data_IF_754716726612
#
_entry.id   IF_754716726612
#
_cell.length_a   1.000
_cell.length_b   1.000
_cell.length_c   1.000
_cell.angle_alpha   90.00
_cell.angle_beta   90.00
_cell.angle_gamma   90.00
#
_symmetry.space_group_name_H-M   'P 1'
#
loop_
_entity.id
_entity.type
_entity.pdbx_description
1 polymer ?
#
# COMPACT_ATOMS: atom_id res chain seq x y z
N UNK A 1 -30.98 2.93 25.10
CA UNK A 1 -30.07 2.05 24.26
C UNK A 1 -29.47 3.00 23.13
N UNK A 2 -28.13 2.78 22.84
CA UNK A 2 -27.67 3.47 21.99
C UNK A 2 -28.05 3.07 20.63
N UNK A 3 -28.37 4.07 19.64
CA UNK A 3 -29.02 3.89 17.86
C UNK A 3 -28.01 2.96 17.17
N UNK A 4 -26.75 2.93 17.88
CA UNK A 4 -25.46 2.67 17.04
C UNK A 4 -24.26 1.62 17.92
N UNK A 5 -24.85 0.37 18.00
CA UNK A 5 -23.69 -0.20 18.61
C UNK A 5 -22.10 0.01 18.12
N UNK A 6 -21.13 -0.31 18.94
CA UNK A 6 -19.60 -0.31 17.65
C UNK A 6 -19.68 -1.18 16.89
N UNK A 7 -20.14 -2.60 16.79
CA UNK A 7 -20.36 -3.67 15.53
C UNK A 7 -21.24 -2.55 14.31
N UNK A 8 -21.85 -2.03 14.58
CA UNK A 8 -23.00 -1.17 13.47
C UNK A 8 -22.02 -0.15 12.83
N UNK A 9 -21.02 0.70 13.77
CA UNK A 9 -20.38 2.02 13.65
C UNK A 9 -19.34 1.47 12.11
N UNK A 10 -18.79 0.33 12.70
CA UNK A 10 -17.47 -0.70 12.45
C UNK A 10 -18.22 -0.62 10.93
N UNK A 11 -19.24 -1.48 10.87
CA UNK A 11 -19.40 -2.31 9.64
C UNK A 11 -19.92 -1.08 8.87
N UNK A 12 -20.40 0.35 9.03
CA UNK A 12 -20.65 1.35 8.65
C UNK A 12 -19.66 2.05 7.64
N UNK A 13 -18.95 1.72 8.34
CA UNK A 13 -17.50 2.49 7.57
C UNK A 13 -16.52 1.52 6.89
N UNK A 14 -16.13 0.18 6.86
CA UNK A 14 -16.14 -0.90 6.35
C UNK A 14 -16.74 -0.77 4.74
N UNK A 15 -18.03 -1.06 5.04
CA UNK A 15 -19.23 -0.84 3.86
C UNK A 15 -19.13 0.65 2.95
N UNK A 16 -18.78 1.50 3.46
CA UNK A 16 -18.38 2.36 2.53
C UNK A 16 -18.56 2.49 1.25
N UNK A 17 -18.98 3.54 0.49
CA UNK A 17 -19.32 3.24 -1.12
C UNK A 17 -18.98 4.51 -1.73
N UNK A 18 -18.56 5.89 -0.93
CA UNK A 18 -17.97 6.95 -1.12
C UNK A 18 -19.41 7.79 -1.91
N UNK A 19 -20.52 7.49 -1.05
CA UNK A 19 -21.73 8.27 -1.68
C UNK A 19 -22.23 9.60 -0.52
N UNK A 20 -22.61 9.94 -0.45
CA UNK A 20 -23.18 10.94 0.55
C UNK A 20 -23.60 9.75 1.81
N UNK A 21 -23.33 10.96 3.14
CA UNK A 21 -23.18 10.55 4.65
C UNK A 21 -24.89 10.28 4.75
N UNK A 22 -25.94 10.46 4.12
CA UNK A 22 -27.82 10.18 4.35
C UNK A 22 -27.44 8.88 3.62
N UNK A 23 -26.95 8.54 2.05
CA UNK A 23 -27.16 6.98 1.70
C UNK A 23 -26.19 6.08 1.55
N UNK A 24 -25.08 6.12 2.31
CA UNK A 24 -24.40 5.47 3.22
C UNK A 24 -25.09 4.71 4.55
N UNK A 25 -25.51 5.59 5.52
CA UNK A 25 -26.85 5.49 6.11
C UNK A 25 -27.59 4.85 5.77
N UNK A 26 -28.65 5.17 5.30
CA UNK A 26 -29.50 4.49 4.33
C UNK A 26 -29.61 2.92 3.97
N UNK A 27 -28.53 2.89 3.16
CA UNK A 27 -28.03 1.09 2.79
C UNK A 27 -27.71 0.53 3.57
N UNK A 28 -26.63 0.97 5.07
CA UNK A 28 -26.58 0.18 5.59
C UNK A 28 -27.82 -0.89 6.52
N UNK A 29 -28.87 0.98 6.93
CA UNK A 29 -30.01 0.41 7.30
C UNK A 29 -30.75 -0.76 6.78
N UNK A 30 -30.98 -0.70 5.37
CA UNK A 30 -31.98 -1.46 4.08
C UNK A 30 -30.92 -2.74 4.29
N UNK A 31 -29.71 -2.68 4.41
CA UNK A 31 -29.19 -4.31 4.16
C UNK A 31 -29.46 -4.77 5.86
N UNK A 32 -29.47 -4.56 6.36
CA UNK A 32 -29.39 -5.14 8.45
C UNK A 32 -31.40 -5.17 8.25
N UNK A 33 -31.25 -4.87 7.60
CA UNK A 33 -33.60 -4.65 7.47
C UNK A 33 -34.31 -3.83 8.23
N UNK A 34 -33.66 -2.76 8.65
CA UNK A 34 -33.87 -1.39 9.98
C UNK A 34 -34.41 -0.50 9.26
N UNK A 35 -35.11 -0.46 8.29
CA UNK A 35 -35.97 1.19 7.47
C UNK A 35 -35.97 1.76 8.42
N UNK A 36 -36.68 1.50 9.56
CA UNK A 36 -37.16 2.22 10.57
C UNK A 36 -36.42 3.07 11.29
N UNK A 37 -34.64 2.85 11.68
CA UNK A 37 -33.73 3.66 11.81
C UNK A 37 -33.81 5.02 11.62
N UNK A 38 -34.04 5.91 12.21
CA UNK A 38 -33.94 7.13 11.53
C UNK A 38 -32.27 7.95 12.36
N UNK A 39 -31.40 7.81 12.09
CA UNK A 39 -30.32 8.34 12.65
C UNK A 39 -29.91 9.52 11.52
N UNK A 40 -30.13 10.87 12.78
CA UNK A 40 -28.96 11.99 11.45
C UNK A 40 -27.62 12.34 11.27
N UNK A 41 -27.53 12.35 10.21
CA UNK A 41 -25.67 12.73 9.98
C UNK A 41 -25.46 13.11 11.02
N UNK A 42 -25.65 14.07 11.36
CA UNK A 42 -24.83 14.81 12.77
C UNK A 42 -24.76 13.92 13.63
N UNK A 43 -25.35 13.24 14.46
CA UNK A 43 -25.75 12.09 15.49
C UNK A 43 -24.86 10.84 15.33
N UNK A 44 -25.16 10.41 13.80
CA UNK A 44 -24.02 9.69 13.39
C UNK A 44 -22.22 9.92 13.87
N UNK A 45 -21.95 11.83 13.02
CA UNK A 45 -20.47 11.55 12.80
C UNK A 45 -20.33 11.93 14.32
N UNK A 46 -20.85 12.56 15.77
CA UNK A 46 -20.79 12.72 17.00
C UNK A 46 -20.85 11.51 17.23
N UNK A 47 -21.40 10.49 17.41
CA UNK A 47 -21.16 9.13 17.61
C UNK A 47 -19.70 8.74 17.57
N UNK A 48 -19.21 8.65 15.25
CA UNK A 48 -18.26 8.05 15.09
C UNK A 48 -17.16 8.98 15.49
N UNK A 49 -17.11 10.28 16.04
CA UNK A 49 -16.10 10.70 16.78
C UNK A 49 -15.48 10.47 17.90
N UNK A 50 -16.07 9.52 18.45
CA UNK A 50 -15.78 9.03 19.47
C UNK A 50 -15.01 7.46 19.50
N UNK A 51 -14.83 6.79 18.40
CA UNK A 51 -14.65 5.75 17.70
C UNK A 51 -12.89 6.19 17.54
N UNK A 52 -12.06 5.48 18.17
CA UNK A 52 -10.59 5.38 18.00
C UNK A 52 -10.49 4.90 16.76
N UNK A 53 -9.47 5.79 15.87
CA UNK A 53 -9.37 5.09 14.15
C UNK A 53 -8.35 3.91 14.28
N UNK A 54 -7.83 3.72 15.54
CA UNK A 54 -6.89 2.55 15.32
C UNK A 54 -7.14 1.11 15.59
N UNK A 55 -8.49 1.18 15.89
CA UNK A 55 -9.33 -0.43 15.53
C UNK A 55 -9.51 -0.53 14.27
N UNK A 56 -9.22 0.18 12.91
CA UNK A 56 -9.18 -0.26 11.95
C UNK A 56 -7.41 -0.98 11.64
N UNK A 57 -6.25 -0.55 11.97
CA UNK A 57 -5.17 -0.79 11.66
C UNK A 57 -4.93 -2.20 12.73
N UNK A 58 -5.29 -2.03 13.65
CA UNK A 58 -5.45 -3.17 14.22
C UNK A 58 -6.34 -4.28 13.92
N UNK A 59 -7.43 -4.51 13.10
CA UNK A 59 -7.79 -5.47 12.49
C UNK A 59 -7.29 -5.96 11.31
N UNK A 60 -6.86 -4.85 11.00
CA UNK A 60 -5.75 -5.27 9.38
C UNK A 60 -4.59 -6.52 9.98
N UNK A 61 -3.98 -6.02 10.88
CA UNK A 61 -2.73 -6.77 11.23
C UNK A 61 -3.28 -7.84 11.97
N UNK A 62 -4.77 -8.36 12.59
CA UNK A 62 -5.29 -9.40 13.02
C UNK A 62 -5.66 -10.50 11.81
N UNK A 63 -5.89 -9.44 10.60
CA UNK A 63 -5.98 -10.40 9.43
C UNK A 63 -5.27 -11.14 8.78
N UNK A 64 -4.18 -10.34 8.40
CA UNK A 64 -3.15 -10.58 8.25
C UNK A 64 -2.57 -11.30 8.98
N UNK A 65 -2.17 -11.28 10.49
CA UNK A 65 -1.68 -12.26 10.70
C UNK A 65 -2.42 -13.73 10.91
N UNK A 66 -3.44 -13.84 10.58
CA UNK A 66 -4.15 -15.34 10.07
C UNK A 66 -3.37 -16.02 8.96
N UNK A 67 -3.49 -14.54 7.90
CA UNK A 67 -3.40 -15.43 6.61
C UNK A 67 -1.86 -15.89 6.83
N UNK A 68 -0.55 -14.96 7.29
CA UNK A 68 1.17 -15.29 7.44
C UNK A 68 1.21 -16.48 8.28
N UNK A 69 0.33 -16.68 9.29
CA UNK A 69 -0.01 -18.38 9.84
C UNK A 69 -0.50 -19.08 9.22
N UNK A 70 -1.40 -19.61 8.80
CA UNK A 70 -1.91 -20.74 8.25
C UNK A 70 -1.71 -21.20 6.61
N UNK A 71 -1.58 -19.69 6.24
CA UNK A 71 -1.13 -20.06 4.88
C UNK A 71 0.42 -19.79 4.72
N UNK A 72 0.83 -20.74 3.02
CA UNK A 72 2.14 -20.43 2.78
C UNK A 72 1.87 -19.03 1.70
N UNK A 73 2.60 -18.14 1.85
CA UNK A 73 2.81 -16.71 1.70
C UNK A 73 3.77 -17.40 0.16
N UNK A 74 3.42 -16.60 -1.21
CA UNK A 74 4.13 -16.52 -2.35
C UNK A 74 5.44 -15.98 -1.92
N UNK A 75 6.95 -16.52 -2.30
CA UNK A 75 7.72 -15.59 -2.45
C UNK A 75 8.64 -15.55 -3.83
N UNK A 76 9.79 -14.62 -3.46
CA UNK A 76 10.63 -14.53 -4.57
C UNK A 76 11.73 -15.15 -4.08
N UNK A 77 12.29 -16.23 -4.38
CA UNK A 77 13.30 -17.23 -4.18
C UNK A 77 13.73 -17.06 -2.63
N UNK A 78 12.26 -17.12 -1.83
CA UNK A 78 12.32 -16.91 -0.02
C UNK A 78 12.43 -16.40 0.24
N UNK A 79 12.18 -15.20 -0.41
CA UNK A 79 11.82 -13.93 0.39
C UNK A 79 10.96 -13.03 -0.05
N UNK A 80 10.08 -12.83 0.98
CA UNK A 80 8.73 -11.87 1.41
C UNK A 80 8.85 -10.60 0.13
N UNK A 81 8.86 -10.43 -0.74
CA UNK A 81 8.69 -9.11 -1.32
C UNK A 81 7.76 -7.70 -1.45
N UNK A 82 8.40 -6.89 -0.52
CA UNK A 82 7.77 -5.81 -0.32
C UNK A 82 7.73 -4.47 -0.89
N UNK A 83 7.01 -3.29 -1.81
CA UNK A 83 7.37 -2.56 -1.66
C UNK A 83 6.89 -1.75 -1.05
N UNK A 84 7.56 -0.40 -1.10
CA UNK A 84 7.53 0.85 -0.13
C UNK A 84 7.78 1.92 -0.67
N UNK A 85 6.52 2.85 -1.23
CA UNK A 85 6.23 4.09 -1.44
C UNK A 85 5.59 5.34 -1.05
N UNK A 86 5.66 6.29 -1.23
CA UNK A 86 5.08 7.26 -0.74
C UNK A 86 3.86 8.47 -2.08
N UNK A 87 2.93 8.38 -1.41
CA UNK A 87 1.73 9.35 -2.38
C UNK A 87 1.25 9.90 -1.60
N UNK A 88 0.69 11.48 -1.88
CA UNK A 88 -0.42 12.37 -1.27
C UNK A 88 -1.28 12.48 -1.73
N UNK A 89 -2.53 12.06 -0.86
CA UNK A 89 -4.18 12.02 -0.93
C UNK A 89 -4.49 13.14 -0.75
N UNK A 90 -5.43 13.67 -1.11
CA UNK A 90 -6.32 15.06 -0.70
C UNK A 90 -7.19 14.24 0.36
N UNK A 91 -7.17 15.60 0.95
CA UNK A 91 -8.40 15.18 2.30
C UNK A 91 -9.24 16.94 2.75
N UNK A 92 -10.64 16.64 2.94
CA UNK A 92 -11.48 17.56 3.45
C UNK A 92 -10.63 18.91 4.05
N UNK A 93 -10.58 20.15 3.33
CA UNK A 93 -10.29 21.09 3.38
C UNK A 93 -10.84 21.63 4.94
N UNK A 94 -10.14 21.63 5.93
CA UNK A 94 -10.87 22.15 7.15
C UNK A 94 -9.61 22.47 7.85
N UNK A 95 -9.74 23.12 9.38
CA UNK A 95 -8.50 23.86 10.10
C UNK A 95 -7.74 22.89 10.16
N UNK A 96 -8.55 21.93 11.38
CA UNK A 96 -7.97 20.29 11.87
C UNK A 96 -6.87 20.05 10.49
N UNK A 97 -7.40 19.54 9.59
CA UNK A 97 -6.55 18.99 8.73
C UNK A 97 -5.56 19.44 7.97
N UNK A 98 -5.14 21.17 7.71
CA UNK A 98 -4.44 21.77 7.52
C UNK A 98 -3.68 21.68 8.40
N UNK A 99 -4.14 21.77 9.91
CA UNK A 99 -3.03 21.32 11.04
C UNK A 99 -2.10 20.37 11.07
N UNK A 100 -3.35 19.32 10.70
CA UNK A 100 -3.02 17.93 11.26
C UNK A 100 -1.62 17.26 9.51
N UNK A 101 -2.38 17.99 8.65
CA UNK A 101 -1.92 16.81 7.47
C UNK A 101 -0.65 18.35 6.35
N UNK A 102 -0.86 19.28 6.71
CA UNK A 102 -0.59 20.46 5.97
C UNK A 102 -1.30 20.51 4.81
N UNK A 103 -0.48 22.07 3.80
CA UNK A 103 -0.83 22.39 2.75
C UNK A 103 -0.22 22.20 1.71
N UNK A 104 -0.29 21.46 0.63
CA UNK A 104 0.18 21.45 -0.73
C UNK A 104 -0.16 22.71 -1.77
N UNK A 105 0.25 23.50 -2.22
CA UNK A 105 0.35 24.76 -2.46
C UNK A 105 1.18 24.61 -4.63
N UNK A 106 0.76 24.78 -5.70
CA UNK A 106 1.17 24.78 -6.67
C UNK A 106 1.57 26.34 -6.22
N UNK A 107 2.44 27.05 -7.30
CA UNK A 107 2.79 28.32 -7.55
C UNK A 107 1.97 29.20 -7.94
N UNK A 108 0.85 28.76 -8.60
CA UNK A 108 -0.14 29.26 -9.35
C UNK A 108 -1.30 29.49 -8.47
N UNK A 109 -1.91 28.47 -7.46
CA UNK A 109 -2.43 28.55 -6.78
C UNK A 109 -2.48 29.42 -5.55
N UNK A 110 -3.11 30.39 -5.01
CA UNK A 110 -2.41 31.60 -3.97
C UNK A 110 -3.22 30.66 -2.59
N UNK A 111 -3.64 29.45 -2.23
CA UNK A 111 -5.05 28.65 -1.92
C UNK A 111 -4.65 27.21 -1.75
N UNK A 112 -3.06 26.47 -1.34
CA UNK A 112 -2.95 25.03 -1.88
C UNK A 112 -3.97 24.01 -1.22
N UNK A 113 -4.14 22.89 -1.68
CA UNK A 113 -4.93 21.91 -1.53
C UNK A 113 -4.05 21.25 -0.38
N UNK A 114 -4.92 20.78 0.99
CA UNK A 114 -4.88 20.12 2.03
C UNK A 114 -4.45 18.79 1.93
N UNK A 115 -3.37 18.30 1.59
CA UNK A 115 -2.81 16.83 1.15
C UNK A 115 -2.33 16.37 2.24
N UNK A 116 -2.54 15.03 2.71
CA UNK A 116 -1.61 14.19 3.36
C UNK A 116 -0.56 13.57 3.02
N UNK A 117 0.86 12.87 3.42
CA UNK A 117 1.21 12.14 3.12
C UNK A 117 1.16 10.74 3.21
N UNK A 118 0.81 10.06 2.47
CA UNK A 118 0.65 8.60 2.70
C UNK A 118 1.80 7.32 2.57
N UNK A 119 2.51 6.88 3.43
CA UNK A 119 3.00 5.74 3.21
C UNK A 119 2.79 4.58 2.98
N UNK A 120 2.66 3.92 2.17
CA UNK A 120 2.15 2.52 1.79
C UNK A 120 3.40 1.17 1.59
N UNK A 121 2.77 0.13 2.70
CA UNK A 121 3.40 -1.15 2.85
C UNK A 121 2.93 -2.36 2.27
N UNK A 122 3.29 -2.65 0.73
CA UNK A 122 2.88 -3.24 0.56
C UNK A 122 3.39 -4.64 -0.20
N UNK A 123 2.71 -6.09 0.41
CA UNK A 123 3.31 -7.45 -0.27
C UNK A 123 2.80 -7.30 -1.72
N UNK A 124 3.97 -7.38 -2.69
CA UNK A 124 3.57 -7.75 -4.28
C UNK A 124 3.38 -9.00 -4.88
N UNK A 125 3.80 -10.23 -3.82
CA UNK A 125 3.11 -11.46 -4.59
C UNK A 125 1.64 -11.72 -4.10
N UNK A 126 1.58 -11.44 -2.98
CA UNK A 126 0.52 -11.80 -2.21
C UNK A 126 -0.71 -10.59 -2.13
N UNK A 127 -0.21 -9.97 -2.75
CA UNK A 127 -1.34 -8.61 -3.18
C UNK A 127 -1.93 -7.88 -1.90
N UNK A 128 -1.30 -7.53 -0.79
CA UNK A 128 -1.71 -6.90 0.75
C UNK A 128 -0.92 -6.01 0.83
N UNK A 129 -1.63 -5.20 1.42
CA UNK A 129 -0.99 -3.42 2.39
C UNK A 129 -1.20 -4.43 3.48
N UNK A 130 0.45 -4.44 3.92
CA UNK A 130 1.02 -5.07 5.22
C UNK A 130 0.65 -3.42 6.29
N UNK A 131 0.70 -2.45 5.57
CA UNK A 131 0.61 -1.84 6.66
C UNK A 131 0.44 0.12 5.74
N UNK A 132 -0.19 0.96 5.91
CA UNK A 132 0.09 2.14 5.75
C UNK A 132 -0.08 3.48 6.25
N UNK A 133 0.81 4.19 6.41
CA UNK A 133 0.70 5.43 7.57
C UNK A 133 -0.34 6.22 6.54
N UNK A 134 -0.55 7.35 7.25
CA UNK A 134 -1.12 8.81 6.54
C UNK A 134 -0.55 9.81 7.66
N UNK A 135 -0.19 10.87 7.17
CA UNK A 135 1.20 11.80 8.25
C UNK A 135 1.10 13.06 7.37
N UNK A 136 1.46 14.51 8.24
CA UNK A 136 1.38 15.46 7.56
C UNK A 136 3.23 15.26 7.06
N UNK A 137 2.66 16.20 5.18
CA UNK A 137 3.65 15.98 4.50
C UNK A 137 5.29 16.31 4.44
N UNK A 138 5.11 17.41 5.93
CA UNK A 138 6.10 17.81 5.68
C UNK A 138 7.70 16.23 6.43
N UNK A 139 6.51 15.52 7.22
CA UNK A 139 7.55 14.38 7.53
C UNK A 139 8.15 13.56 5.99
N UNK A 140 9.55 13.17 6.65
CA UNK A 140 10.23 12.25 5.55
C UNK A 140 9.68 10.84 5.09
N UNK A 141 9.47 10.44 3.71
CA UNK A 141 9.11 9.25 3.34
C UNK A 141 10.07 7.98 3.94
N UNK A 142 11.15 8.22 4.16
CA UNK A 142 12.18 7.35 5.20
C UNK A 142 11.90 7.36 6.56
N UNK A 143 11.08 8.31 7.32
CA UNK A 143 10.74 8.08 8.44
C UNK A 143 9.62 7.14 8.73
N UNK A 144 8.03 7.18 7.82
CA UNK A 144 7.24 6.54 7.40
C UNK A 144 6.99 5.23 7.22
N UNK A 145 8.40 4.92 6.09
CA UNK A 145 8.99 3.65 5.81
C UNK A 145 9.35 3.02 7.03
N UNK A 146 10.38 3.45 7.77
CA UNK A 146 10.50 2.92 8.92
C UNK A 146 9.50 2.42 10.09
N UNK A 147 8.47 3.09 10.05
CA UNK A 147 7.54 2.96 11.02
C UNK A 147 6.61 1.78 10.36
N UNK A 148 6.13 1.67 8.86
CA UNK A 148 5.74 0.45 8.13
C UNK A 148 6.44 -0.61 8.25
N UNK A 149 8.28 -0.37 8.55
CA UNK A 149 9.09 -1.65 8.65
C UNK A 149 8.43 -2.06 9.71
N UNK A 150 8.71 -1.68 10.96
CA UNK A 150 8.34 -1.95 12.58
C UNK A 150 7.07 -3.25 12.76
N UNK A 151 5.93 -2.66 11.69
CA UNK A 151 4.82 -3.51 11.68
C UNK A 151 4.86 -4.95 11.29
N UNK A 152 5.73 -5.43 10.78
CA UNK A 152 6.41 -6.20 10.32
C UNK A 152 6.37 -7.80 11.72
N UNK A 153 6.83 -6.98 12.38
CA UNK A 153 7.05 -8.08 13.32
C UNK A 153 5.88 -8.06 14.12
N UNK A 154 4.80 -7.18 14.18
CA UNK A 154 3.56 -7.14 15.12
C UNK A 154 2.56 -7.75 13.75
N UNK A 155 2.51 -8.51 12.40
CA UNK A 155 1.96 -9.36 11.85
C UNK A 155 2.30 -9.95 11.70
N UNK A 156 3.28 -10.85 12.33
CA UNK A 156 3.87 -12.23 12.66
C UNK A 156 4.53 -12.74 11.39
N UNK A 157 5.25 -12.24 10.58
CA UNK A 157 5.99 -12.15 9.11
C UNK A 157 7.42 -12.80 10.21
N UNK A 158 7.40 -14.23 9.75
CA UNK A 158 8.59 -14.62 9.64
C UNK A 158 9.88 -15.49 8.81
N UNK A 159 9.51 -14.92 7.64
CA UNK A 159 10.06 -15.11 6.06
C UNK A 159 11.24 -14.14 5.99
N UNK A 160 12.30 -14.18 5.66
CA UNK A 160 12.97 -13.07 5.32
C UNK A 160 12.13 -12.13 4.04
N UNK A 161 13.02 -11.06 4.16
CA UNK A 161 11.82 -9.62 3.74
C UNK A 161 12.93 -9.07 2.69
N UNK A 162 12.86 -8.80 1.64
CA UNK A 162 13.61 -8.07 0.59
C UNK A 162 12.14 -6.98 0.18
N UNK A 163 12.54 -5.56 0.65
CA UNK A 163 11.87 -4.31 0.43
C UNK A 163 12.50 -3.26 -1.10
N UNK A 164 11.67 -2.93 -1.87
CA UNK A 164 12.19 -2.41 -2.47
C UNK A 164 11.71 -0.97 -2.62
N UNK A 165 12.65 0.17 -2.64
CA UNK A 165 12.32 1.51 -2.61
C UNK A 165 12.73 2.60 -4.26
N UNK A 166 12.06 3.77 -3.93
CA UNK A 166 12.52 4.48 -4.61
C UNK A 166 13.81 5.63 -4.97
N UNK A 167 14.34 6.26 -5.63
CA UNK A 167 15.43 7.15 -5.65
C UNK A 167 15.27 8.27 -4.06
N UNK A 168 13.90 7.97 -3.20
CA UNK A 168 13.75 8.86 -2.67
C UNK A 168 14.45 8.88 -1.03
N UNK A 169 14.95 6.94 -0.85
CA UNK A 169 14.93 6.50 -0.19
C UNK A 169 16.91 6.21 0.15
N UNK A 170 17.49 6.75 -0.86
CA UNK A 170 18.84 5.83 -0.33
C UNK A 170 19.76 7.19 0.72
N UNK A 171 19.69 6.52 1.40
CA UNK A 171 20.68 7.40 3.09
C UNK A 171 21.52 6.55 3.70
N UNK A 172 22.46 6.52 4.18
CA UNK A 172 23.47 5.82 5.07
C UNK A 172 22.60 5.51 6.18
N UNK A 173 21.73 5.88 6.64
CA UNK A 173 20.97 6.31 7.89
C UNK A 173 19.52 4.53 7.70
N UNK A 174 19.06 5.14 6.43
CA UNK A 174 17.80 3.91 6.20
C UNK A 174 18.75 3.03 6.40
N UNK A 175 19.82 3.03 5.38
CA UNK A 175 20.46 1.46 5.10
C UNK A 175 20.84 0.58 6.80
N UNK A 176 21.57 1.76 7.24
CA UNK A 176 21.92 1.15 8.50
C UNK A 176 20.78 0.30 9.58
N UNK A 177 19.57 1.09 9.40
CA UNK A 177 18.12 1.26 9.90
C UNK A 177 17.93 -0.25 9.31
N UNK A 178 17.74 -0.59 7.82
CA UNK A 178 17.48 -1.74 7.15
C UNK A 178 18.44 -3.03 7.73
N UNK A 179 19.45 -2.95 8.06
CA UNK A 179 20.33 -3.76 8.36
C UNK A 179 20.03 -4.30 9.73
N UNK A 180 19.77 -3.35 10.14
CA UNK A 180 19.33 -3.31 11.78
C UNK A 180 18.72 -4.05 11.90
N UNK A 181 17.48 -3.93 11.37
CA UNK A 181 16.12 -4.77 11.06
C UNK A 181 16.06 -5.98 10.93
N UNK A 182 17.34 -6.49 10.16
CA UNK A 182 17.40 -7.48 9.35
C UNK A 182 16.21 -7.65 8.26
N UNK A 183 16.16 -6.90 7.70
CA UNK A 183 15.36 -6.45 6.24
C UNK A 183 16.52 -6.18 4.98
N UNK A 184 16.36 -6.63 4.29
CA UNK A 184 16.73 -7.23 2.68
C UNK A 184 16.22 -5.71 2.26
N UNK A 185 17.18 -5.25 1.02
CA UNK A 185 16.75 -4.43 0.59
C UNK A 185 17.22 -4.31 -1.03
N UNK A 186 16.12 -3.12 -1.93
CA UNK A 186 16.66 -3.06 -2.83
C UNK A 186 16.73 -1.59 -3.45
N UNK A 187 17.39 -0.76 -3.53
CA UNK A 187 17.02 0.61 -3.78
C UNK A 187 17.75 1.23 -4.94
N UNK A 188 16.86 2.03 -5.57
CA UNK A 188 16.83 2.99 -7.07
C UNK A 188 17.77 4.33 -6.53
N UNK A 189 18.86 4.11 -6.74
CA UNK A 189 19.71 5.38 -6.88
C UNK A 189 19.48 6.50 -8.13
N UNK A 190 19.66 7.41 -7.78
CA UNK A 190 19.53 8.76 -8.14
C UNK A 190 21.01 9.07 -9.10
N UNK A 191 20.79 9.80 -10.34
CA UNK A 191 22.60 10.23 -10.87
C UNK A 191 23.43 10.52 -10.12
N UNK A 192 23.19 11.35 -8.57
CA UNK A 192 24.02 12.34 -7.64
C UNK A 192 23.93 11.17 -6.60
N UNK A 193 23.65 10.46 -6.73
CA UNK A 193 23.65 9.51 -5.00
C UNK A 193 25.06 8.30 -5.36
N UNK A 194 25.78 8.75 -4.22
CA UNK A 194 26.84 7.81 -4.20
C UNK A 194 27.73 7.86 -5.30
N UNK A 195 27.75 9.16 -5.98
CA UNK A 195 28.37 9.42 -7.25
C UNK A 195 29.97 9.10 -7.24
N UNK A 196 30.70 9.29 -6.24
CA UNK A 196 32.18 9.05 -6.28
C UNK A 196 32.71 7.90 -5.96
N UNK A 197 31.63 6.86 -5.11
CA UNK A 197 31.89 5.62 -5.49
C UNK A 197 31.57 4.65 -6.65
N UNK A 198 30.73 5.01 -7.59
CA UNK A 198 29.80 4.67 -8.37
C UNK A 198 31.04 5.00 -9.48
N UNK A 199 31.77 5.91 -9.30
CA UNK A 199 32.64 6.07 -10.30
C UNK A 199 34.21 5.47 -10.18
N UNK A 200 34.16 4.84 -9.24
CA UNK A 200 35.31 4.04 -9.04
C UNK A 200 35.19 2.99 -9.38
N UNK A 201 33.89 1.98 -9.27
CA UNK A 201 33.65 1.06 -9.69
C UNK A 201 34.25 0.50 -10.84
N UNK A 202 35.34 -1.03 -11.09
CA UNK A 202 35.86 -1.34 -12.10
C UNK A 202 34.70 -2.02 -13.01
N UNK A 203 33.72 -2.88 -12.38
CA UNK A 203 32.57 -3.56 -12.94
C UNK A 203 31.28 -2.98 -12.94
N UNK A 204 30.23 -3.52 -13.83
CA UNK A 204 28.93 -3.31 -13.67
C UNK A 204 28.05 -3.45 -12.60
N UNK A 205 28.55 -4.36 -12.16
CA UNK A 205 28.23 -5.02 -10.65
C UNK A 205 28.92 -5.49 -9.61
N UNK A 206 29.33 -4.28 -8.59
CA UNK A 206 30.45 -5.09 -7.42
C UNK A 206 29.74 -4.50 -5.86
N UNK A 207 30.42 -5.17 -5.44
CA UNK A 207 30.72 -4.16 -3.54
C UNK A 207 31.48 -2.99 -3.49
N UNK A 208 30.66 -2.43 -2.91
CA UNK A 208 31.17 -0.89 -2.78
C UNK A 208 31.34 -0.83 -1.52
N UNK A 209 32.16 -0.24 -0.81
CA UNK A 209 32.24 0.78 0.70
C UNK A 209 31.94 1.76 0.74
N UNK A 210 31.19 2.06 1.47
CA UNK A 210 30.40 3.55 1.69
C UNK A 210 30.97 3.98 3.13
N UNK A 211 32.30 4.64 3.07
CA UNK A 211 32.80 5.74 4.20
C UNK A 211 31.77 6.43 5.18
N UNK A 212 31.52 6.22 6.20
CA UNK A 212 31.03 7.26 7.52
C UNK A 212 31.45 8.34 7.32
N UNK A 213 32.07 9.40 6.92
CA UNK A 213 32.58 10.72 6.99
C UNK A 213 31.81 11.38 7.64
N UNK A 214 32.35 12.27 8.38
CA UNK A 214 31.70 13.38 9.42
C UNK A 214 30.73 14.31 8.38
N UNK A 215 30.97 14.97 7.09
CA UNK A 215 30.20 15.77 6.49
C UNK A 215 29.13 14.38 5.95
N UNK A 216 29.05 13.14 5.27
CA UNK A 216 28.17 12.41 5.40
C UNK A 216 26.76 12.00 6.54
N UNK A 217 27.53 12.22 8.12
CA UNK A 217 26.88 12.08 8.84
C UNK A 217 26.10 12.95 9.59
N UNK A 218 26.54 14.01 8.90
CA UNK A 218 26.26 15.66 9.83
C UNK A 218 24.67 15.94 10.26
N UNK A 219 24.14 15.37 8.91
CA UNK A 219 22.85 15.06 9.37
C UNK A 219 21.68 14.47 10.07
N UNK A 220 22.77 13.25 10.54
CA UNK A 220 22.05 12.48 11.53
C UNK A 220 22.78 13.00 13.37
N UNK A 221 23.89 13.42 12.95
CA UNK A 221 24.30 14.58 14.28
C UNK A 221 23.76 15.32 15.16
N UNK A 222 23.02 16.35 13.75
CA UNK A 222 21.94 17.17 14.48
C UNK A 222 20.44 16.56 15.10
N UNK A 223 19.76 15.56 13.81
CA UNK A 223 18.67 15.12 14.73
C UNK A 223 18.73 13.75 15.81
N UNK A 224 19.76 12.48 15.73
CA UNK A 224 20.10 11.52 16.21
C UNK A 224 21.41 11.62 17.14
N UNK A 225 21.75 12.36 17.50
CA UNK A 225 23.16 11.96 18.12
C UNK A 225 24.17 10.54 18.96
N UNK A 226 23.22 10.12 19.40
CA UNK A 226 23.21 8.92 20.13
C UNK A 226 23.67 7.77 18.70
N UNK A 227 22.70 7.85 17.41
CA UNK A 227 22.77 7.13 16.66
C UNK A 227 24.08 7.34 15.51
N UNK A 228 24.29 9.07 15.61
CA UNK A 228 25.83 9.25 14.82
C UNK A 228 27.03 8.41 15.54
N UNK A 229 27.03 8.54 16.70
CA UNK A 229 28.49 7.82 17.70
C UNK A 229 28.32 6.39 17.14
N UNK A 230 27.21 5.91 17.39
CA UNK A 230 27.38 4.23 16.89
C UNK A 230 27.93 3.97 15.31
N UNK A 231 27.16 4.67 14.25
CA UNK A 231 27.56 5.04 13.11
C UNK A 231 29.08 5.51 12.63
N UNK A 232 29.26 6.26 13.07
CA UNK A 232 31.34 6.79 13.63
C UNK A 232 31.82 5.68 13.84
N UNK A 233 31.31 4.87 15.04
CA UNK A 233 32.50 3.51 15.30
C UNK A 233 32.14 2.25 13.99
N UNK A 234 31.18 2.47 13.47
CA UNK A 234 30.87 1.42 12.77
C UNK A 234 31.70 1.44 11.31
N UNK A 235 31.87 3.09 11.06
CA UNK A 235 33.01 3.59 9.81
C UNK A 235 32.80 3.74 8.63
N UNK A 236 32.15 2.60 8.33
CA UNK A 236 31.55 1.84 6.88
C UNK A 236 30.04 0.77 6.84
N UNK A 237 30.12 0.95 5.30
CA UNK A 237 29.02 0.14 5.26
C UNK A 237 29.37 -0.58 3.92
N UNK A 238 29.38 -2.30 3.83
CA UNK A 238 29.40 -2.60 2.73
C UNK A 238 27.89 -3.16 1.79
N UNK A 239 27.88 -2.31 0.98
CA UNK A 239 26.51 -2.30 -0.43
C UNK A 239 27.41 -2.95 -1.63
N UNK A 240 26.19 -3.63 -1.89
CA UNK A 240 26.35 -3.97 -3.99
C UNK A 240 25.64 -3.38 -4.78
N UNK A 241 26.45 -2.64 -5.66
CA UNK A 241 25.39 -1.88 -6.76
C UNK A 241 26.05 -2.50 -8.03
N UNK A 242 24.61 -2.10 -8.58
CA UNK A 242 24.66 -2.89 -10.06
C UNK A 242 24.13 -2.34 -10.93
N UNK A 243 24.62 -1.61 -11.98
CA UNK A 243 24.15 -0.79 -12.96
C UNK A 243 24.18 -1.74 -13.95
N UNK A 244 22.74 -1.45 -15.24
CA UNK A 244 22.10 -1.93 -15.82
C UNK A 244 21.81 -0.22 -17.10
N UNK A 245 21.52 -0.72 -17.84
CA UNK A 245 21.19 0.03 -19.10
C UNK A 245 19.74 0.09 -19.55
N UNK A 246 18.82 0.57 -19.25
CA UNK A 246 17.20 1.05 -19.42
C UNK A 246 17.24 1.19 -21.02
N UNK A 247 15.97 0.31 -21.41
CA UNK A 247 15.58 0.29 -23.14
C UNK A 247 15.48 2.07 -23.97
N UNK A 248 15.57 2.92 -22.55
CA UNK A 248 15.58 4.34 -22.70
C UNK A 248 17.39 5.21 -22.73
N UNK A 249 18.22 3.98 -22.47
CA UNK A 249 19.37 4.57 -23.07
C UNK A 249 19.78 4.95 -21.16
N UNK A 250 19.03 5.31 -20.55
CA UNK A 250 19.53 5.74 -19.31
C UNK A 250 19.88 4.76 -18.55
N UNK A 251 20.85 4.95 -17.29
CA UNK A 251 21.44 4.40 -16.43
C UNK A 251 20.23 4.01 -15.66
N UNK A 252 20.23 2.70 -15.05
CA UNK A 252 19.95 2.35 -13.73
C UNK A 252 20.78 1.60 -12.89
N UNK A 253 20.45 2.17 -11.71
CA UNK A 253 21.75 2.31 -10.66
C UNK A 253 20.94 1.62 -9.45
N UNK A 254 21.16 0.77 -8.94
CA UNK A 254 20.53 -0.49 -7.70
C UNK A 254 21.44 -0.82 -6.94
N UNK A 255 21.18 -0.42 -5.48
CA UNK A 255 21.95 -0.70 -4.26
C UNK A 255 21.35 -1.73 -3.77
N UNK A 256 22.59 -2.71 -2.87
CA UNK A 256 21.36 -3.93 -1.99
C UNK A 256 22.13 -4.42 -1.20
N UNK A 257 21.79 -5.45 -0.32
CA UNK A 257 22.35 -6.24 0.27
C UNK A 257 22.40 -7.66 -0.20
N UNK A 258 21.50 -7.91 -0.94
CA UNK A 258 21.63 -9.02 -1.40
C UNK A 258 22.38 -9.60 -2.24
N UNK A 259 22.06 -11.49 -1.61
CA UNK A 259 23.82 -11.48 -2.54
C UNK A 259 24.09 -11.93 -4.21
N UNK A 260 25.09 -12.16 -4.14
CA UNK A 260 25.86 -12.44 -5.40
C UNK A 260 24.98 -13.36 -6.34
N UNK A 261 24.73 -14.49 -5.90
CA UNK A 261 24.06 -15.26 -6.09
C UNK A 261 22.61 -15.12 -7.46
N UNK A 262 22.14 -13.76 -7.09
CA UNK A 262 21.48 -13.09 -7.64
C UNK A 262 22.09 -11.99 -8.69
N UNK A 263 21.43 -12.28 -9.85
CA UNK A 263 22.06 -11.63 -11.19
C UNK A 263 21.60 -10.12 -11.28
N UNK A 264 22.39 -9.53 -12.08
CA UNK A 264 21.83 -8.00 -12.57
C UNK A 264 20.57 -8.08 -12.99
N UNK A 265 20.62 -8.90 -13.63
CA UNK A 265 18.87 -8.92 -14.49
C UNK A 265 17.85 -8.88 -13.57
N UNK A 266 18.24 -10.20 -12.83
CA UNK A 266 16.96 -10.55 -11.96
C UNK A 266 16.97 -9.68 -10.89
N UNK A 267 18.17 -8.77 -10.13
CA UNK A 267 17.79 -7.34 -9.62
C UNK A 267 16.58 -6.24 -10.38
N UNK A 268 17.04 -5.88 -11.65
CA UNK A 268 16.48 -5.35 -12.22
C UNK A 268 14.77 -5.93 -12.29
N UNK A 269 14.88 -7.09 -12.84
CA UNK A 269 13.44 -7.82 -12.62
C UNK A 269 12.70 -7.21 -11.76
N UNK A 270 13.05 -7.36 -10.67
CA UNK A 270 12.74 -7.43 -9.44
C UNK A 270 12.51 -6.12 -8.49
N UNK A 271 13.62 -4.95 -9.31
CA UNK A 271 13.11 -3.42 -9.11
C UNK A 271 11.66 -3.09 -9.74
N UNK A 272 11.54 -3.77 -10.85
CA UNK A 272 10.26 -3.11 -11.72
C UNK A 272 8.93 -3.64 -10.94
N UNK A 273 9.26 -4.65 -10.23
CA UNK A 273 7.73 -4.99 -9.52
C UNK A 273 7.19 -4.01 -8.26
N UNK A 274 7.83 -3.15 -7.87
CA UNK A 274 7.87 -1.82 -7.22
C UNK A 274 7.06 -1.35 -8.05
N UNK A 275 6.41 -0.72 -9.24
CA UNK A 275 5.79 -0.24 -9.90
C UNK A 275 3.71 -0.80 -9.30
N UNK A 276 4.03 -2.02 -8.85
CA UNK A 276 2.77 -2.72 -8.06
C UNK A 276 2.07 -1.98 -7.59
N UNK A 277 2.81 -1.07 -6.65
CA UNK A 277 2.32 -0.50 -5.11
C UNK A 277 1.78 0.74 -5.67
N UNK A 278 2.32 0.99 -6.92
CA UNK A 278 2.12 2.87 -7.86
C UNK A 278 0.56 2.25 -8.27
N UNK A 279 0.06 1.31 -8.83
CA UNK A 279 -0.84 0.90 -9.60
C UNK A 279 -2.06 0.22 -8.02
N UNK A 280 -1.56 0.46 -7.15
CA UNK A 280 -2.32 0.15 -5.77
C UNK A 280 -3.07 1.41 -5.40
N UNK A 281 -2.30 2.21 -5.29
CA UNK A 281 -2.54 3.54 -4.82
C UNK A 281 -3.70 4.06 -5.89
N UNK A 282 -3.62 3.85 -7.46
CA UNK A 282 -4.67 4.08 -8.12
C UNK A 282 -5.80 3.52 -7.52
N UNK A 283 -5.64 1.96 -7.15
CA UNK A 283 -7.39 1.50 -6.83
C UNK A 283 -7.85 2.04 -5.91
N UNK A 284 -6.52 2.29 -4.78
CA UNK A 284 -7.42 2.68 -3.45
C UNK A 284 -7.78 4.28 -3.66
N UNK A 285 -7.21 4.88 -4.33
CA UNK A 285 -7.75 5.99 -4.85
C UNK A 285 -9.52 6.17 -5.43
N UNK A 286 -8.99 5.60 -7.15
CA UNK A 286 -9.79 5.60 -7.74
C UNK A 286 -11.08 4.31 -7.45
N UNK A 287 -10.79 3.33 -7.39
CA UNK A 287 -11.65 2.11 -7.65
C UNK A 287 -12.33 2.27 -5.85
N UNK A 288 -11.65 1.84 -4.75
CA UNK A 288 -12.15 1.88 -3.68
C UNK A 288 -12.32 3.35 -2.68
N UNK A 289 -12.19 4.69 -3.66
CA UNK A 289 -12.60 5.85 -3.79
C UNK A 289 -11.99 6.37 -1.79
N UNK A 290 -11.18 6.16 -1.71
CA UNK A 290 -10.37 6.27 -0.25
C UNK A 290 -10.46 7.74 -0.08
N UNK A 291 -9.93 9.08 -1.00
CA UNK A 291 -10.16 10.38 -0.36
C UNK A 291 -11.81 10.59 -0.40
N UNK A 292 -12.65 10.54 -0.84
CA UNK A 292 -14.44 10.21 -0.24
C UNK A 292 -14.21 10.34 1.35
N UNK A 293 -14.00 11.12 1.92
CA UNK A 293 -13.90 11.37 3.45
C UNK A 293 -15.37 11.55 3.71
N UNK A 294 -15.58 11.00 4.98
CA UNK A 294 -17.18 11.14 5.52
C UNK A 294 -16.70 12.03 6.75
N UNK A 295 -17.15 13.52 6.54
CA UNK A 295 -16.96 14.86 7.41
C UNK A 295 -15.89 14.89 7.17
N UNK A 296 -15.08 16.62 8.04
CA UNK A 296 -14.15 17.30 7.70
C UNK A 296 -13.54 17.21 9.01
N UNK A 297 -13.50 16.64 10.28
CA UNK A 297 -12.55 16.36 11.09
C UNK A 297 -11.71 15.17 10.96
N UNK A 298 -10.61 15.35 11.26
CA UNK A 298 -8.72 14.65 11.41
C UNK A 298 -9.19 13.09 11.19
N UNK A 299 -10.21 13.08 12.35
CA UNK A 299 -10.57 11.58 12.79
C UNK A 299 -11.01 10.78 11.60
N UNK A 300 -11.85 11.24 11.24
CA UNK A 300 -12.79 10.39 9.84
C UNK A 300 -11.81 10.35 8.94
N UNK A 301 -10.54 11.26 8.78
CA UNK A 301 -9.59 10.71 7.49
C UNK A 301 -9.12 9.45 7.93
N UNK A 302 -8.43 9.34 9.06
CA UNK A 302 -7.95 8.17 9.38
C UNK A 302 -9.13 7.41 9.43
N UNK A 303 -10.30 7.10 10.35
CA UNK A 303 -10.70 6.12 9.81
C UNK A 303 -11.06 5.34 8.85
N UNK A 304 -11.57 6.48 7.49
CA UNK A 304 -11.85 5.94 6.37
C UNK A 304 -11.04 5.58 5.49
N UNK A 305 -9.64 5.72 5.69
CA UNK A 305 -8.64 5.90 4.90
C UNK A 305 -8.27 3.82 5.33
N UNK A 306 -8.12 3.93 6.95
CA UNK A 306 -7.64 2.54 7.43
C UNK A 306 -8.90 1.19 7.45
N UNK A 307 -10.43 2.24 7.60
CA UNK A 307 -11.24 0.95 6.86
C UNK A 307 -11.20 0.51 5.87
N UNK A 308 -10.81 1.67 4.44
CA UNK A 308 -10.81 1.15 3.28
C UNK A 308 -9.65 0.40 2.87
N UNK A 309 -8.95 0.10 3.08
CA UNK A 309 -7.27 -0.70 3.51
C UNK A 309 -7.69 -2.29 3.57
N UNK A 310 -8.29 -2.01 5.35
CA UNK A 310 -8.90 -3.47 5.78
C UNK A 310 -9.82 -3.83 4.47
N UNK A 311 -10.73 -3.01 3.94
CA UNK A 311 -11.99 -3.68 2.90
C UNK A 311 -11.07 -4.30 1.25
N UNK A 312 -9.89 -3.90 1.24
CA UNK A 312 -8.87 -3.62 -0.03
C UNK A 312 -8.18 -5.07 0.54
N UNK A 313 -8.03 -5.48 1.31
CA UNK A 313 -6.98 -6.95 1.94
C UNK A 313 -8.03 -7.52 1.71
N UNK A 314 -9.13 -7.81 2.24
CA UNK A 314 -10.23 -8.24 2.16
C UNK A 314 -10.52 -8.99 0.75
N UNK A 315 -10.80 -7.66 0.22
CA UNK A 315 -10.89 -8.45 -1.52
C UNK A 315 -10.28 -8.99 -1.88
N UNK A 316 -8.93 -8.78 -1.76
CA UNK A 316 -7.77 -9.10 -2.60
C UNK A 316 -7.47 -10.89 -2.11
N UNK A 317 -7.74 -10.74 -0.78
CA UNK A 317 -7.89 -12.71 -0.36
C UNK A 317 -8.73 -13.49 -1.23
N UNK A 318 -10.11 -12.85 -1.17
CA UNK A 318 -10.85 -13.72 -2.00
C UNK A 318 -10.54 -14.09 -3.46
N UNK A 319 -9.48 -12.47 -4.40
CA UNK A 319 -9.35 -13.09 -5.49
C UNK A 319 -8.53 -13.68 -5.40
N UNK A 320 -7.31 -13.89 -4.47
CA UNK A 320 -6.48 -14.80 -4.29
C UNK A 320 -6.70 -16.02 -4.52
N UNK A 321 -7.89 -16.22 -3.82
CA UNK A 321 -8.40 -17.97 -3.36
C UNK A 321 -9.13 -18.24 -5.11
N UNK A 322 -9.56 -17.01 -5.95
CA UNK A 322 -10.38 -17.39 -6.75
C UNK A 322 -9.65 -17.50 -7.85
N UNK A 323 -8.40 -16.97 -7.87
CA UNK A 323 -6.91 -16.91 -9.22
C UNK A 323 -6.19 -18.41 -9.26
N UNK A 324 -6.27 -19.00 -7.73
CA UNK A 324 -5.63 -20.16 -7.31
C UNK A 324 -6.54 -21.56 -7.67
N UNK A 325 -8.24 -21.09 -7.17
CA UNK A 325 -8.40 -22.51 -7.73
C UNK A 325 -8.61 -22.36 -9.51
N UNK A 326 -9.53 -21.34 -9.95
CA UNK A 326 -8.77 -21.36 -11.30
C UNK A 326 -7.45 -21.72 -12.23
N UNK A 327 -6.38 -21.56 -11.56
CA UNK A 327 -5.42 -22.21 -12.32
C UNK A 327 -5.42 -23.49 -11.50
N UNK A 328 -5.98 -24.16 -10.16
CA UNK A 328 -5.97 -25.66 -9.98
C UNK A 328 -7.10 -26.37 -10.77
N UNK A 329 -7.94 -25.68 -11.54
CA UNK A 329 -9.06 -26.52 -12.70
C UNK A 329 -8.60 -26.38 -13.46
N UNK A 330 -7.17 -25.95 -13.83
CA UNK A 330 -7.27 -26.27 -15.61
C UNK A 330 -7.55 -25.05 -16.40
N UNK A 331 -8.20 -24.03 -16.20
CA UNK A 331 -8.87 -23.14 -17.10
C UNK A 331 -7.95 -22.21 -17.60
N UNK A 332 -6.76 -22.17 -17.23
CA UNK A 332 -5.99 -21.41 -17.71
C UNK A 332 -5.16 -22.14 -18.98
N UNK A 333 -5.54 -23.47 -19.46
CA UNK A 333 -5.01 -24.33 -20.68
C UNK A 333 -6.06 -24.16 -21.52
N UNK A 334 -6.83 -23.25 -21.47
CA UNK A 334 -7.92 -22.83 -22.52
C UNK A 334 -7.50 -21.69 -23.22
N UNK A 335 -6.82 -20.92 -22.32
CA UNK A 335 -6.77 -19.27 -22.78
C UNK A 335 -5.22 -19.31 -23.36
N UNK A 336 -4.90 -18.48 -24.23
CA UNK A 336 -3.95 -18.09 -24.99
C UNK A 336 -2.50 -17.46 -24.29
N UNK A 337 -3.23 -16.53 -22.72
CA UNK A 337 -2.53 -15.96 -22.34
C UNK A 337 -3.43 -16.13 -20.79
N UNK A 338 -2.23 -16.36 -19.49
CA UNK A 338 -2.52 -16.49 -18.20
C UNK A 338 -3.89 -15.50 -17.83
N UNK A 339 -4.89 -16.06 -17.07
CA UNK A 339 -6.20 -14.99 -16.47
C UNK A 339 -5.72 -14.51 -15.36
N UNK A 340 -6.11 -13.78 -14.98
CA UNK A 340 -6.89 -12.97 -13.18
C UNK A 340 -7.96 -12.49 -13.18
N UNK A 341 -8.57 -12.93 -11.90
CA UNK A 341 -10.07 -11.72 -11.98
C UNK A 341 -9.94 -10.61 -12.06
N UNK A 342 -10.88 -10.01 -12.20
CA UNK A 342 -10.97 -8.54 -12.68
C UNK A 342 -11.38 -8.09 -11.09
N UNK A 343 -10.02 -7.36 -10.75
CA UNK A 343 -9.82 -6.39 -9.63
C UNK A 343 -11.55 -5.20 -9.70
N UNK A 344 -11.37 -4.78 -11.00
CA UNK A 344 -12.68 -3.75 -10.49
C UNK A 344 -14.12 -4.52 -10.11
N UNK A 345 -14.29 -4.88 -10.74
CA UNK A 345 -15.50 -6.25 -10.90
C UNK A 345 -15.61 -6.84 -8.85
N UNK A 346 -14.49 -7.73 -9.00
CA UNK A 346 -14.12 -8.38 -7.37
C UNK A 346 -14.36 -6.94 -6.54
N UNK A 347 -14.14 -5.86 -6.29
CA UNK A 347 -14.29 -4.32 -5.45
C UNK A 347 -15.82 -4.50 -5.50
N UNK A 348 -16.14 -4.09 -6.58
CA UNK A 348 -17.83 -3.92 -6.69
C UNK A 348 -18.82 -5.17 -6.40
N UNK A 349 -18.33 -6.20 -6.71
CA UNK A 349 -19.37 -7.75 -5.71
C UNK A 349 -19.28 -7.51 -4.30
N UNK A 350 -17.53 -7.10 -4.03
CA UNK A 350 -17.64 -7.31 -2.71
C UNK A 350 -18.21 -6.36 -1.94
N UNK A 351 -18.22 -5.48 -2.22
CA UNK A 351 -18.88 -3.80 -1.90
C UNK A 351 -20.21 -4.21 -1.45
N UNK A 352 -21.11 -5.23 -2.56
CA UNK A 352 -22.14 -5.27 -2.15
C UNK A 352 -22.47 -6.60 -1.56
N UNK A 353 -21.76 -7.21 -1.63
CA UNK A 353 -22.55 -8.43 -0.48
C UNK A 353 -21.78 -8.62 0.58
N UNK A 354 -20.72 -7.84 1.24
CA UNK A 354 -20.21 -7.88 2.15
C UNK A 354 -21.01 -7.87 3.76
N UNK A 355 -21.82 -6.39 3.55
CA UNK A 355 -22.47 -6.45 4.87
C UNK A 355 -23.97 -8.15 4.65
N UNK A 356 -24.19 -8.29 3.91
CA UNK A 356 -25.13 -9.69 3.89
C UNK A 356 -24.00 -10.91 4.52
N UNK A 357 -22.87 -10.77 4.09
CA UNK A 357 -22.02 -12.10 4.61
C UNK A 357 -21.72 -11.62 6.30
N UNK A 358 -21.48 -10.77 6.80
CA UNK A 358 -20.81 -9.70 7.51
C UNK A 358 -22.05 -9.68 8.80
N UNK A 359 -23.27 -9.82 8.41
CA UNK A 359 -24.15 -9.62 9.01
C UNK A 359 -25.01 -11.19 9.36
N UNK A 360 -24.44 -12.41 8.75
CA UNK A 360 -25.29 -13.66 8.42
C UNK A 360 -24.67 -14.02 10.25
N UNK A 361 -25.74 -14.20 11.12
CA UNK A 361 -25.32 -15.07 12.32
C UNK A 361 -24.31 -16.41 12.00
N UNK A 362 -25.04 -17.34 11.31
CA UNK A 362 -25.05 -18.68 11.53
C UNK A 362 -23.66 -18.85 10.25
N UNK A 363 -22.73 -19.14 11.32
CA UNK A 363 -21.44 -19.92 10.02
C UNK A 363 -21.01 -20.08 9.18
N UNK A 364 -21.99 -21.66 8.92
CA UNK A 364 -22.01 -22.38 7.76
C UNK A 364 -22.91 -21.52 6.37
N UNK A 365 -23.65 -20.55 6.72
CA UNK A 365 -24.43 -20.14 5.97
C UNK A 365 -23.49 -19.00 5.51
N UNK A 366 -22.56 -17.97 6.05
CA UNK A 366 -21.53 -16.92 6.03
C UNK A 366 -20.65 -18.02 4.72
N UNK A 367 -19.94 -18.69 5.42
CA UNK A 367 -18.84 -19.87 4.23
C UNK A 367 -19.60 -19.67 3.27
N UNK A 368 -21.08 -20.63 3.06
CA UNK A 368 -21.64 -20.87 1.70
C UNK A 368 -22.11 -18.82 1.06
N UNK A 369 -21.75 -18.52 1.65
CA UNK A 369 -21.84 -16.54 0.64
C UNK A 369 -20.70 -15.92 0.72
N UNK A 370 -19.63 -16.67 1.08
CA UNK A 370 -18.11 -16.35 0.94
C UNK A 370 -18.21 -17.30 -0.72
N UNK A 371 -18.06 -18.57 -0.65
CA UNK A 371 -18.03 -19.44 -1.46
C UNK A 371 -19.04 -18.87 -3.15
N UNK A 372 -20.12 -18.30 -2.79
CA UNK A 372 -20.90 -18.06 -3.80
C UNK A 372 -20.01 -16.58 -4.67
N UNK A 373 -19.82 -15.44 -3.82
CA UNK A 373 -19.05 -14.72 -3.95
C UNK A 373 -17.40 -14.94 -4.62
N UNK A 374 -16.61 -16.27 -4.11
CA UNK A 374 -16.06 -16.46 -4.96
C UNK A 374 -15.82 -16.66 -6.41
N UNK A 375 -16.80 -17.50 -6.19
CA UNK A 375 -17.08 -18.26 -7.77
C UNK A 375 -17.86 -17.22 -8.86
N UNK A 376 -18.43 -16.24 -8.24
CA UNK A 376 -19.03 -15.05 -8.87
C UNK A 376 -18.11 -14.45 -9.47
N UNK A 377 -16.97 -13.96 -8.39
CA UNK A 377 -15.67 -13.40 -8.76
C UNK A 377 -14.80 -13.97 -10.49
N UNK A 378 -15.09 -15.44 -10.27
CA UNK A 378 -14.16 -16.21 -11.20
C UNK A 378 -14.74 -16.06 -12.74
N UNK A 379 -15.95 -15.72 -12.74
CA UNK A 379 -16.71 -15.81 -14.15
C UNK A 379 -15.91 -14.25 -14.98
N UNK A 380 -15.63 -13.35 -13.83
CA UNK A 380 -15.32 -11.75 -14.68
C UNK A 380 -13.23 -12.20 -14.35
N UNK A 381 -13.05 -12.59 -15.79
CA UNK A 381 -11.54 -12.66 -15.77
C UNK A 381 -10.66 -11.51 -16.59
N UNK A 382 -9.56 -11.58 -16.47
CA UNK A 382 -8.70 -10.66 -17.67
C UNK A 382 -7.33 -11.36 -18.09
N UNK A 383 -7.08 -11.24 -19.51
CA UNK A 383 -5.93 -12.00 -19.87
C UNK A 383 -4.57 -11.14 -19.13
N UNK A 384 -3.61 -11.75 -18.24
CA UNK A 384 -2.09 -11.10 -18.27
C UNK A 384 -1.20 -11.17 -19.40
N UNK A 385 -1.05 -9.63 -20.34
CA UNK A 385 -0.13 -9.65 -21.29
C UNK A 385 0.71 -8.82 -21.04
N UNK A 386 1.73 -9.85 -20.95
CA UNK A 386 3.07 -9.09 -21.03
C UNK A 386 3.03 -7.84 -22.27
N UNK A 387 2.73 -6.88 -22.20
CA UNK A 387 3.01 -5.74 -23.04
C UNK A 387 4.62 -5.07 -23.26
N UNK A 388 4.79 -5.81 -24.45
CA UNK A 388 6.50 -5.20 -24.58
C UNK A 388 6.00 -3.70 -24.23
N UNK A 389 7.13 -2.88 -23.55
CA UNK A 389 7.19 -1.55 -22.78
C UNK A 389 6.86 -0.82 -24.44
N UNK A 390 5.61 -0.53 -25.11
CA UNK A 390 5.24 0.33 -25.80
C UNK A 390 5.66 1.79 -25.17
N UNK A 391 6.40 2.50 -25.56
CA UNK A 391 6.77 4.10 -25.58
C UNK A 391 5.14 4.36 -24.93
N UNK A 392 4.54 5.11 -23.73
CA UNK A 392 3.17 5.75 -23.86
C UNK A 392 3.49 6.89 -25.02
N UNK A 393 2.89 6.67 -26.06
CA UNK A 393 2.35 8.23 -26.36
C UNK A 393 2.00 8.92 -25.58
N UNK A 394 2.40 10.33 -25.23
CA UNK A 394 2.48 11.07 -24.46
C UNK A 394 0.65 11.47 -24.80
N UNK A 395 -0.68 11.40 -24.98
CA UNK A 395 -1.99 11.34 -24.76
C UNK A 395 -2.34 12.91 -24.34
N UNK A 396 -2.39 13.82 -25.49
CA UNK A 396 -2.68 15.44 -25.51
C UNK A 396 -4.16 14.69 -24.24
N UNK A 397 -3.88 15.21 -22.95
CA UNK A 397 -4.77 15.63 -22.56
C UNK A 397 -6.25 15.23 -22.50
N UNK A 398 -6.89 13.94 -22.73
CA UNK A 398 -8.10 13.98 -22.84
C UNK A 398 -9.23 15.34 -21.75
N UNK A 399 -9.79 16.21 -22.20
CA UNK A 399 -10.88 16.95 -21.62
C UNK A 399 -11.90 16.21 -20.96
N UNK A 400 -11.58 14.65 -21.13
CA UNK A 400 -13.00 13.44 -20.23
C UNK A 400 -11.19 13.04 -19.92
N UNK A 401 -11.52 12.92 -18.29
CA UNK A 401 -11.29 11.94 -17.41
C UNK A 401 -11.82 10.40 -17.91
N UNK A 402 -10.46 9.98 -18.34
CA UNK A 402 -10.84 8.43 -18.40
C UNK A 402 -11.81 8.23 -17.69
N UNK A 403 -12.85 7.38 -18.83
CA UNK A 403 -13.91 6.55 -18.34
C UNK A 403 -13.55 5.30 -17.09
N UNK A 404 -13.12 5.70 -15.81
CA UNK A 404 -12.76 5.14 -15.03
C UNK A 404 -14.31 4.95 -14.35
N UNK A 405 -15.44 4.24 -14.87
CA UNK A 405 -16.53 3.82 -14.51
C UNK A 405 -16.01 3.37 -12.87
N UNK A 406 -16.95 3.78 -12.02
CA UNK A 406 -17.16 3.44 -10.73
C UNK A 406 -17.57 1.64 -10.43
N UNK A 407 -16.62 1.18 -9.54
CA UNK A 407 -17.19 -0.66 -9.74
C UNK A 407 -18.00 -0.43 -8.50
N UNK A 408 -18.85 0.99 -8.23
CA UNK A 408 -20.26 0.50 -7.27
C UNK A 408 -21.07 1.98 -6.82
#
# INVERSE_FOLDING_TARGET
>A
KRKMPLKDMLLCCLSKKGLTTTFELRNYFKEKGDLSMQLSVQGYLQQRKRLNPEIFPYLNRKYLMDFYRSDEPRLWKGYLLIAIDGSKAEVPNSKDNREAFGNSGNQHSGKGQVRALVSGMYDVLNHFYLDIEIEHICISENELAKRNLKQLKKIGIRKPVVAVFDRGYPSLEFIDFLETEGIHYLIRLSSNDYMAERKRMQSADEKVILKHSSARLQKIRKKHPERYEQMQKKGSTLVRISKSTLPSGNELALMTDLPDTITAEELADLYYQRWEIEKKYNTLKNKMKFESVTGKATVYVHQDFWAQVLVYNMVQDIRNSADEEAAAAGRENRNKYPMHTNENVAIGLFKETMLKILLEPEEKKRIKKLGELQEEMERYVLPIRELPGKERRKNISNKYKNNQKSSF
#
